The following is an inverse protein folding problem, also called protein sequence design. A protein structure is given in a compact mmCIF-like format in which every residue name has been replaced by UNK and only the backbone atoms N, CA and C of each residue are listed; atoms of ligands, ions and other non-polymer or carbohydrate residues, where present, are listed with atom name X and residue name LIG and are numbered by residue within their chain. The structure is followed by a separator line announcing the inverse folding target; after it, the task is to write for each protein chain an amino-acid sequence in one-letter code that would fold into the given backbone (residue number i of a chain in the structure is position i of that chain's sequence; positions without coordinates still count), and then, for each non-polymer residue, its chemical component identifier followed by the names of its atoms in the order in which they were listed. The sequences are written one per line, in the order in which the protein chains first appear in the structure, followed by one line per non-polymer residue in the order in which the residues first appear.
data_IF_841759443032
#
_entry.id   IF_841759443032
#
_cell.length_a   1.000
_cell.length_b   1.000
_cell.length_c   1.000
_cell.angle_alpha   90.00
_cell.angle_beta   90.00
_cell.angle_gamma   90.00
#
_symmetry.space_group_name_H-M   'P 1'
#
loop_
_entity.id
_entity.type
_entity.pdbx_description
1 polymer ?
#
# COMPACT_ATOMS: atom_id res chain seq x y z
N UNK A 1 -0.52 -21.27 5.27
CA UNK A 1 -1.25 -21.89 6.41
C UNK A 1 -1.43 -21.40 7.83
N UNK A 2 -2.37 -21.98 8.94
CA UNK A 2 -3.51 -21.06 9.52
C UNK A 2 -3.36 -19.69 9.74
N UNK A 3 -3.63 -18.35 9.40
CA UNK A 3 -3.63 -17.22 10.00
C UNK A 3 -4.82 -16.48 9.05
N UNK A 4 -5.98 -16.70 9.32
CA UNK A 4 -7.36 -15.25 9.69
C UNK A 4 -8.18 -16.02 10.52
N UNK A 5 -8.56 -14.76 11.38
CA UNK A 5 -9.84 -14.80 11.77
C UNK A 5 -10.02 -13.21 11.74
N UNK A 6 -10.11 -12.51 10.77
CA UNK A 6 -10.11 -10.90 10.61
C UNK A 6 -11.75 -10.82 10.70
N UNK A 7 -11.85 -10.07 11.67
CA UNK A 7 -13.06 -8.98 12.35
C UNK A 7 -13.27 -7.52 12.08
N UNK A 8 -14.09 -7.61 12.03
CA UNK A 8 -14.21 -5.57 11.65
C UNK A 8 -14.15 -5.08 12.76
N UNK A 9 -12.90 -4.14 13.21
CA UNK A 9 -12.22 -3.11 13.69
C UNK A 9 -11.26 -4.07 14.27
N UNK A 10 -10.57 -5.01 13.61
CA UNK A 10 -9.38 -5.81 14.21
C UNK A 10 -8.78 -6.37 12.99
N UNK A 11 -7.46 -5.41 13.02
CA UNK A 11 -7.07 -5.54 11.67
C UNK A 11 -5.63 -6.11 11.97
N UNK A 12 -5.59 -7.48 11.39
CA UNK A 12 -4.22 -8.39 11.11
C UNK A 12 -3.45 -8.03 10.74
N UNK A 13 -2.50 -8.04 11.40
CA UNK A 13 -0.74 -8.04 11.80
C UNK A 13 0.19 -8.80 11.01
N UNK A 14 -0.35 -9.85 11.28
CA UNK A 14 0.65 -11.55 10.72
C UNK A 14 0.40 -12.40 12.15
N UNK A 15 1.13 -13.16 12.63
CA UNK A 15 1.10 -14.27 12.80
C UNK A 15 2.40 -13.94 14.32
N UNK A 16 1.86 -14.79 15.65
CA UNK A 16 2.84 -14.80 16.62
C UNK A 16 4.57 -14.86 16.32
N UNK A 17 5.40 -14.38 16.89
CA UNK A 17 6.22 -15.27 16.55
C UNK A 17 7.52 -15.73 17.47
N UNK A 18 7.84 -16.85 17.53
CA UNK A 18 8.49 -17.42 18.28
C UNK A 18 9.86 -16.80 18.51
N UNK A 19 10.65 -16.23 19.50
CA UNK A 19 12.10 -15.65 19.09
C UNK A 19 13.18 -16.35 19.56
N UNK A 20 12.95 -17.22 20.82
CA UNK A 20 13.86 -18.24 20.99
C UNK A 20 13.84 -19.58 19.95
N UNK A 21 12.56 -20.09 19.48
CA UNK A 21 12.92 -21.24 18.05
C UNK A 21 13.08 -20.69 16.76
N UNK A 22 12.96 -19.02 16.79
CA UNK A 22 13.44 -18.60 15.62
C UNK A 22 11.84 -19.16 14.40
N UNK A 23 10.78 -18.65 14.87
CA UNK A 23 9.71 -19.91 14.12
C UNK A 23 8.27 -18.90 14.32
N UNK A 24 7.54 -18.35 13.29
CA UNK A 24 6.92 -18.19 12.72
C UNK A 24 5.46 -19.26 13.44
N UNK A 25 4.60 -18.93 14.62
CA UNK A 25 3.46 -19.64 14.90
C UNK A 25 2.49 -19.58 13.94
N UNK A 26 1.05 -20.48 14.57
CA UNK A 26 0.05 -19.88 13.57
C UNK A 26 -1.03 -19.24 14.36
N UNK A 27 -0.71 -18.51 15.50
CA UNK A 27 -1.63 -17.61 16.15
C UNK A 27 -1.86 -16.53 15.48
N UNK A 28 -3.24 -15.74 15.09
CA UNK A 28 -2.98 -14.56 14.57
C UNK A 28 -2.64 -13.20 15.68
N UNK A 29 -1.98 -12.28 14.94
CA UNK A 29 -1.76 -10.73 15.57
C UNK A 29 -2.72 -10.31 15.27
N UNK A 30 -3.70 -9.59 16.07
CA UNK A 30 -5.02 -8.62 15.36
C UNK A 30 -4.94 -7.23 16.18
N UNK A 31 -4.41 -6.25 15.50
CA UNK A 31 -4.73 -4.77 15.83
C UNK A 31 -5.93 -4.11 16.62
N UNK A 32 -6.53 -3.81 17.38
CA UNK A 32 -7.65 -3.24 17.81
C UNK A 32 -7.51 -1.74 16.65
N UNK A 33 -8.33 -1.74 15.97
CA UNK A 33 -8.33 0.02 14.81
C UNK A 33 -8.99 0.67 15.53
N UNK A 34 -9.57 0.46 16.45
CA UNK A 34 -10.02 1.93 18.09
C UNK A 34 -8.70 2.29 18.63
N UNK A 35 -7.84 1.95 18.41
CA UNK A 35 -6.48 2.55 19.41
C UNK A 35 -5.72 3.61 17.93
N UNK A 36 -6.06 3.60 16.43
CA UNK A 36 -6.04 4.43 16.08
C UNK A 36 -6.23 6.01 15.92
N UNK A 37 -7.63 6.42 16.49
CA UNK A 37 -8.00 7.31 17.05
C UNK A 37 -7.47 8.09 17.86
N UNK A 38 -6.27 7.50 18.45
CA UNK A 38 -5.34 8.20 19.22
C UNK A 38 -4.20 8.64 18.52
N UNK A 39 -3.66 8.83 17.58
CA UNK A 39 -2.29 8.60 16.65
C UNK A 39 -1.70 6.87 17.23
N UNK A 40 -0.80 7.61 16.11
CA UNK A 40 0.25 5.98 15.99
C UNK A 40 1.81 6.16 15.10
N UNK A 41 2.86 5.98 15.62
CA UNK A 41 4.17 6.33 15.20
C UNK A 41 5.07 5.15 14.97
N UNK A 42 4.68 4.61 14.27
CA UNK A 42 5.94 3.95 13.25
C UNK A 42 7.29 4.13 13.07
N UNK A 43 8.36 3.37 14.45
CA UNK A 43 9.85 3.78 14.44
C UNK A 43 10.30 2.67 14.10
N UNK A 44 11.63 3.18 13.04
CA UNK A 44 12.87 1.58 13.27
C UNK A 44 13.61 2.72 11.71
N UNK A 45 14.92 1.23 11.55
CA UNK A 45 15.54 1.67 10.65
C UNK A 45 15.39 1.48 8.61
N UNK A 46 15.78 2.01 8.38
CA UNK A 46 16.10 1.33 6.84
C UNK A 46 15.93 -0.30 6.88
N UNK A 47 15.16 -0.79 6.03
CA UNK A 47 14.79 -2.31 5.80
C UNK A 47 14.05 -3.08 7.29
N UNK A 48 13.82 -2.07 7.89
CA UNK A 48 13.09 -2.80 9.44
C UNK A 48 11.62 -2.76 8.74
N UNK A 49 11.44 -3.27 7.94
CA UNK A 49 9.92 -3.21 7.63
C UNK A 49 8.70 -2.26 8.03
N UNK A 50 9.30 -1.16 8.16
CA UNK A 50 8.25 0.02 8.33
C UNK A 50 6.96 0.03 7.50
N UNK A 51 7.73 0.39 6.32
CA UNK A 51 6.29 0.49 5.00
C UNK A 51 5.55 -0.74 4.94
N UNK A 52 6.21 -1.71 5.32
CA UNK A 52 5.25 -2.95 4.81
C UNK A 52 4.58 -3.03 6.19
N UNK A 53 4.59 -2.74 7.35
CA UNK A 53 3.58 -2.25 8.06
C UNK A 53 2.58 -1.68 7.86
N UNK A 54 2.92 -0.55 7.55
CA UNK A 54 1.96 0.73 7.29
C UNK A 54 1.08 0.42 5.93
N UNK A 55 1.69 -0.47 4.97
CA UNK A 55 1.03 -1.12 3.61
C UNK A 55 0.13 -1.75 4.47
N UNK A 56 0.25 -3.01 5.37
CA UNK A 56 -0.67 -3.72 5.91
C UNK A 56 -1.71 -3.36 6.47
N UNK A 57 -1.42 -2.37 7.50
CA UNK A 57 -2.56 -1.68 8.29
C UNK A 57 -3.64 -0.71 7.52
N UNK A 58 -3.02 -0.19 6.27
CA UNK A 58 -3.58 0.34 5.22
C UNK A 58 -4.56 -0.20 4.82
N UNK A 59 -4.23 -1.53 3.82
CA UNK A 59 -5.19 -2.87 3.17
C UNK A 59 -5.92 -3.22 4.06
N UNK A 60 -5.85 -3.03 5.63
CA UNK A 60 -6.83 -3.70 6.70
C UNK A 60 -8.16 -2.80 6.62
N UNK A 61 -7.55 -1.64 6.89
CA UNK A 61 -8.16 -0.21 6.54
C UNK A 61 -9.18 -0.38 5.50
N UNK A 62 -8.75 -0.12 4.23
CA UNK A 62 -9.48 -0.62 2.93
C UNK A 62 -10.40 -1.42 3.49
N UNK A 63 -10.25 -2.48 3.80
CA UNK A 63 -11.27 -4.07 4.19
C UNK A 63 -12.03 -3.91 4.41
N UNK A 64 -11.80 -2.95 5.88
CA UNK A 64 -12.83 -2.39 7.08
C UNK A 64 -13.49 -1.08 6.38
N UNK A 65 -13.61 -0.72 5.08
CA UNK A 65 -14.14 0.00 4.42
C UNK A 65 -13.73 2.05 5.46
N UNK A 66 -12.79 2.03 5.88
CA UNK A 66 -11.84 3.37 6.50
C UNK A 66 -11.81 3.81 5.41
N UNK A 67 -11.62 5.17 5.29
CA UNK A 67 -11.19 5.96 4.69
C UNK A 67 -9.84 6.65 4.49
N UNK A 68 -8.86 6.50 3.70
CA UNK A 68 -7.84 6.94 3.92
C UNK A 68 -7.11 7.93 3.08
N UNK A 69 -6.48 9.06 3.67
CA UNK A 69 -5.44 9.95 2.88
C UNK A 69 -3.80 9.29 3.07
N UNK A 70 -3.37 9.70 2.45
CA UNK A 70 -1.99 9.20 2.34
C UNK A 70 -0.80 10.55 2.06
N UNK A 71 -0.25 10.93 2.85
CA UNK A 71 1.07 11.81 2.39
C UNK A 71 2.17 10.98 2.15
N UNK A 72 2.52 10.93 1.17
CA UNK A 72 3.58 9.71 0.80
C UNK A 72 5.15 11.00 -0.05
N UNK A 73 5.78 11.34 0.65
CA UNK A 73 7.16 11.88 0.27
C UNK A 73 8.00 11.27 -0.73
N UNK A 74 8.22 9.72 -0.61
CA UNK A 74 8.99 9.03 -0.96
C UNK A 74 8.39 8.33 -2.04
N UNK A 75 7.09 7.79 -2.48
CA UNK A 75 6.50 7.56 -3.58
C UNK A 75 6.61 5.57 -3.18
N UNK A 76 6.94 5.58 -2.19
CA UNK A 76 6.46 3.69 -1.57
C UNK A 76 5.10 3.31 -1.12
N UNK A 77 4.31 4.14 -1.16
CA UNK A 77 2.68 3.83 -0.88
C UNK A 77 2.28 3.28 -1.99
N UNK A 78 2.66 4.39 -3.27
CA UNK A 78 2.11 3.83 -4.49
C UNK A 78 2.05 2.31 -5.17
N UNK A 79 2.94 1.56 -4.41
CA UNK A 79 3.06 0.39 -4.71
C UNK A 79 1.37 -0.38 -3.66
N UNK A 80 0.77 0.20 -3.21
CA UNK A 80 -0.73 -0.28 -2.51
C UNK A 80 -1.46 -0.63 -4.25
N UNK A 81 -1.15 0.11 -5.32
CA UNK A 81 -1.88 0.18 -6.53
C UNK A 81 -1.40 -1.40 -7.13
N UNK A 82 -0.10 -1.90 -6.99
CA UNK A 82 0.60 -2.93 -7.45
C UNK A 82 -0.01 -4.50 -6.99
N UNK A 83 -1.81 -4.35 -7.44
CA UNK A 83 -2.48 -5.81 -6.83
C UNK A 83 -2.93 -6.44 -7.97
N UNK A 84 -2.08 -7.40 -7.83
CA UNK A 84 -2.27 -8.94 -9.31
C UNK A 84 -3.58 -10.17 -8.73
N UNK A 85 -4.97 -9.61 -8.69
CA UNK A 85 -5.33 -10.50 -8.05
C UNK A 85 -5.37 -12.60 -8.92
N UNK A 86 -4.53 -12.28 -10.31
CA UNK A 86 -5.11 -13.16 -11.07
C UNK A 86 -3.30 -13.88 -10.45
N UNK A 87 -2.56 -13.00 -10.16
CA UNK A 87 -0.85 -13.75 -10.04
C UNK A 87 -0.24 -14.85 -10.82
N UNK A 88 -0.77 -13.73 -12.38
CA UNK A 88 0.00 -13.93 -13.81
C UNK A 88 1.34 -13.97 -13.77
N UNK A 89 2.10 -13.98 -14.34
CA UNK A 89 3.54 -13.63 -14.68
C UNK A 89 3.46 -12.13 -15.56
N UNK A 90 2.74 -12.24 -16.46
CA UNK A 90 2.51 -10.99 -17.63
C UNK A 90 2.09 -9.68 -16.56
N UNK A 91 1.46 -9.92 -15.71
CA UNK A 91 0.98 -8.55 -14.49
C UNK A 91 1.98 -8.00 -13.86
N UNK A 92 3.33 -9.21 -13.98
CA UNK A 92 4.58 -8.95 -12.99
C UNK A 92 5.49 -8.52 -13.41
N UNK A 93 5.51 -8.41 -15.14
CA UNK A 93 6.61 -8.45 -16.11
C UNK A 93 6.61 -7.12 -16.42
N UNK A 94 5.80 -5.74 -16.66
CA UNK A 94 6.28 -4.47 -16.44
C UNK A 94 6.87 -3.49 -15.21
N UNK A 95 6.86 -4.43 -14.06
CA UNK A 95 7.18 -4.15 -13.13
C UNK A 95 8.80 -4.44 -12.82
N UNK A 96 8.71 -5.62 -13.07
CA UNK A 96 10.39 -6.58 -12.53
C UNK A 96 11.93 -5.58 -12.96
N UNK A 97 12.72 -5.43 -12.39
CA UNK A 97 13.74 -5.09 -12.79
C UNK A 97 14.69 -5.83 -13.64
N UNK A 98 14.64 -5.44 -14.93
CA UNK A 98 15.59 -5.87 -15.96
C UNK A 98 17.00 -6.12 -15.86
N UNK A 99 17.86 -5.47 -14.81
CA UNK A 99 19.01 -5.57 -14.33
C UNK A 99 18.53 -6.80 -13.22
N UNK A 100 18.49 -7.12 -12.51
CA UNK A 100 18.41 -8.09 -11.66
C UNK A 100 17.58 -9.60 -12.35
N UNK A 101 17.26 -9.38 -13.23
CA UNK A 101 16.72 -10.54 -14.26
C UNK A 101 17.98 -10.81 -14.85
N UNK A 102 18.91 -10.15 -15.36
CA UNK A 102 20.60 -10.28 -15.94
C UNK A 102 21.06 -10.71 -14.79
N UNK A 103 21.23 -10.22 -13.76
CA UNK A 103 21.93 -10.33 -12.65
C UNK A 103 22.05 -11.90 -12.10
N UNK A 104 20.91 -12.32 -12.45
CA UNK A 104 19.92 -14.06 -11.97
C UNK A 104 20.37 -14.90 -13.48
N UNK A 105 21.22 -14.73 -14.31
CA UNK A 105 21.18 -14.82 -15.82
C UNK A 105 19.70 -15.61 -16.35
N UNK A 106 19.04 -14.95 -16.43
CA UNK A 106 17.37 -14.79 -16.78
C UNK A 106 17.24 -14.07 -17.24
N UNK A 107 16.15 -14.69 -18.36
CA UNK A 107 15.08 -13.55 -19.66
C UNK A 107 14.05 -12.90 -18.32
N UNK A 108 13.31 -11.92 -18.78
CA UNK A 108 12.84 -10.87 -18.00
C UNK A 108 11.53 -11.87 -18.17
N UNK A 109 10.76 -12.73 -19.16
CA UNK A 109 9.69 -13.24 -18.46
C UNK A 109 9.94 -14.47 -17.66
N UNK A 110 11.13 -15.38 -17.94
CA UNK A 110 11.73 -16.34 -16.83
C UNK A 110 11.66 -15.79 -15.26
N UNK A 111 12.05 -14.02 -15.05
CA UNK A 111 12.17 -13.53 -13.87
C UNK A 111 10.77 -13.18 -13.44
N UNK A 112 9.68 -12.73 -14.30
CA UNK A 112 8.52 -12.20 -14.09
C UNK A 112 7.69 -13.53 -13.80
N UNK A 113 8.21 -14.81 -14.04
CA UNK A 113 7.36 -16.02 -13.70
C UNK A 113 7.86 -16.52 -12.35
N UNK A 114 9.24 -15.98 -12.09
CA UNK A 114 9.37 -16.68 -11.16
C UNK A 114 9.44 -15.07 -10.00
N UNK A 115 8.81 -13.90 -9.75
CA UNK A 115 8.48 -14.09 -9.23
C UNK A 115 6.53 -13.25 -9.03
N UNK A 116 5.92 -14.03 -9.83
CA UNK A 116 4.48 -14.34 -9.56
C UNK A 116 4.69 -15.56 -9.04
N UNK A 117 5.49 -17.11 -9.01
CA UNK A 117 5.67 -17.94 -8.12
C UNK A 117 5.79 -17.35 -6.77
N UNK A 118 7.04 -16.31 -6.99
CA UNK A 118 6.93 -16.36 -5.03
C UNK A 118 6.18 -15.67 -4.24
N UNK A 119 5.07 -14.51 -5.14
CA UNK A 119 3.75 -14.25 -4.35
C UNK A 119 2.83 -15.24 -3.94
N UNK A 120 2.68 -16.16 -5.16
CA UNK A 120 1.45 -17.01 -5.02
C UNK A 120 1.79 -17.82 -3.40
N UNK A 121 3.15 -18.45 -3.55
CA UNK A 121 3.62 -19.43 -2.47
C UNK A 121 3.61 -18.49 -1.22
N UNK A 122 3.95 -17.21 -1.35
CA UNK A 122 4.27 -16.41 -0.31
C UNK A 122 2.71 -16.54 0.61
N UNK A 123 1.91 -15.91 -0.18
CA UNK A 123 0.64 -15.33 0.01
C UNK A 123 -0.48 -16.63 0.85
N UNK A 124 -0.41 -17.66 0.06
CA UNK A 124 -0.61 -19.01 0.17
C UNK A 124 0.06 -19.45 1.83
N UNK A 125 1.52 -19.31 2.14
CA UNK A 125 1.68 -19.48 2.98
C UNK A 125 1.21 -19.03 4.64
N UNK A 126 0.94 -17.61 4.38
CA UNK A 126 0.29 -16.65 5.43
C UNK A 126 -1.46 -16.98 5.41
N UNK A 127 -1.61 -18.40 4.55
CA UNK A 127 -3.15 -18.87 4.62
C UNK A 127 -3.89 -17.59 3.76
N UNK A 128 -3.84 -16.87 3.07
CA UNK A 128 -4.73 -15.77 2.12
C UNK A 128 -4.43 -16.58 0.61
N UNK A 129 -5.05 -15.95 -0.18
CA UNK A 129 -5.15 -16.23 -1.48
C UNK A 129 -5.38 -14.93 -1.91
N UNK A 130 -5.35 -15.47 -3.52
CA UNK A 130 -6.02 -14.27 -4.75
C UNK A 130 -7.60 -13.34 -4.46
N UNK A 131 -8.17 -14.75 -3.55
CA UNK A 131 -9.52 -13.98 -3.43
C UNK A 131 -9.47 -12.54 -3.06
N UNK A 132 -8.44 -12.71 -1.93
CA UNK A 132 -8.24 -11.92 -0.50
C UNK A 132 -7.59 -10.46 -1.27
N UNK A 133 -6.44 -10.62 -2.53
CA UNK A 133 -6.56 -9.10 -3.07
C UNK A 133 -7.62 -8.54 -3.82
N UNK A 134 -8.72 -9.57 -4.04
CA UNK A 134 -9.72 -9.00 -5.40
C UNK A 134 -10.77 -8.27 -4.40
N UNK A 135 -10.95 -8.90 -2.92
CA UNK A 135 -11.61 -8.05 -2.35
C UNK A 135 -11.04 -6.93 -1.78
N UNK A 136 -9.91 -6.80 -1.88
CA UNK A 136 -9.08 -5.62 -1.23
C UNK A 136 -9.39 -4.34 -2.32
N UNK A 137 -9.39 -4.64 -3.67
CA UNK A 137 -9.53 -3.85 -4.71
C UNK A 137 -11.22 -3.31 -5.04
N UNK A 138 -11.98 -4.17 -4.35
CA UNK A 138 -12.90 -4.56 -4.60
C UNK A 138 -13.72 -3.09 -3.35
N UNK A 139 -13.05 -3.14 -1.88
CA UNK A 139 -13.19 -2.04 -1.14
C UNK A 139 -13.02 -1.29 -0.92
N UNK A 140 -12.66 -0.06 -1.83
CA UNK A 140 -12.05 1.25 -1.96
C UNK A 140 -11.57 1.75 -3.37
N UNK A 141 -12.05 2.63 -3.39
CA UNK A 141 -11.41 3.42 -4.14
C UNK A 141 -9.56 3.88 -4.64
N UNK A 142 -8.73 3.16 -5.74
CA UNK A 142 -7.57 3.65 -4.81
C UNK A 142 -6.58 5.18 -6.17
N UNK A 143 -6.92 6.03 -5.56
CA UNK A 143 -6.60 7.21 -6.54
C UNK A 143 -5.36 7.70 -5.80
N UNK A 144 -4.46 8.33 -6.89
CA UNK A 144 -3.00 9.15 -6.74
C UNK A 144 -3.37 10.35 -7.31
N UNK A 145 -3.00 11.35 -6.12
CA UNK A 145 -3.15 12.81 -6.32
C UNK A 145 -1.63 12.94 -6.37
N UNK A 146 -1.13 14.15 -7.66
CA UNK A 146 -0.13 14.61 -8.06
C UNK A 146 -0.26 15.99 -7.87
N UNK A 147 -0.16 16.85 -6.61
CA UNK A 147 0.20 18.34 -6.41
C UNK A 147 1.35 18.82 -7.83
N UNK A 148 1.25 19.54 -8.82
CA UNK A 148 1.88 20.08 -9.44
C UNK A 148 2.88 19.11 -10.78
N UNK A 149 1.87 17.88 -10.87
CA UNK A 149 2.30 17.30 -12.02
C UNK A 149 0.71 16.32 -12.43
N UNK A 150 0.99 16.23 -14.21
CA UNK A 150 -0.80 15.29 -14.35
C UNK A 150 -0.11 13.96 -14.42
N UNK A 151 0.26 13.02 -13.62
CA UNK A 151 1.03 11.89 -14.04
C UNK A 151 0.03 11.00 -13.45
N UNK A 152 -0.94 11.66 -12.60
CA UNK A 152 -2.13 11.11 -11.80
C UNK A 152 -2.90 11.89 -11.62
N UNK A 153 -3.91 12.03 -10.45
CA UNK A 153 -5.07 13.33 -10.88
C UNK A 153 -4.10 14.60 -10.23
N UNK A 154 -4.62 15.20 -11.08
CA UNK A 154 -4.05 16.75 -10.88
C UNK A 154 -4.78 17.53 -9.56
N UNK A 155 -4.03 17.92 -8.41
CA UNK A 155 -4.77 19.05 -7.65
C UNK A 155 -3.60 20.03 -7.72
N UNK A 156 -4.58 21.22 -7.74
CA UNK A 156 -3.81 22.55 -7.48
C UNK A 156 -3.26 22.40 -6.13
N UNK A 157 -2.28 23.34 -6.37
CA UNK A 157 -1.23 23.22 -5.25
C UNK A 157 -1.58 25.33 -4.79
N UNK A 158 -3.05 25.35 -4.21
CA UNK A 158 -3.09 26.70 -3.69
C UNK A 158 -1.66 27.65 -3.56
N UNK A 159 -1.99 28.68 -4.59
CA UNK A 159 -0.34 29.77 -4.54
C UNK A 159 -1.22 30.61 -3.37
N UNK A 160 -0.26 31.26 -2.56
CA UNK A 160 -0.24 31.95 -1.84
C UNK A 160 -1.21 32.24 -0.84
N UNK A 161 -1.88 31.48 0.61
CA UNK A 161 -3.02 32.14 1.38
C UNK A 161 -2.81 32.90 1.82
N UNK A 162 -2.19 33.97 1.14
CA UNK A 162 -1.85 35.48 1.71
C UNK A 162 -3.22 35.97 0.72
N UNK A 163 -4.20 36.86 1.52
CA UNK A 163 -5.51 37.28 0.99
C UNK A 163 -4.54 38.63 0.37
N UNK A 164 -5.54 38.27 -1.08
CA UNK A 164 -5.52 39.12 -1.99
C UNK A 164 -5.13 40.20 -1.79
N UNK A 165 -3.95 40.84 -2.12
CA UNK A 165 -3.78 42.51 -1.55
C UNK A 165 -5.17 43.57 -2.98
N UNK A 166 -6.06 42.80 -3.38
CA UNK A 166 -6.90 43.42 -4.46
C UNK A 166 -8.22 43.16 -3.80
N UNK A 167 -9.10 44.48 -4.19
CA UNK A 167 -10.41 44.21 -3.71
C UNK A 167 -11.13 42.75 -4.67
N UNK A 168 -12.13 42.09 -4.08
CA UNK A 168 -13.08 41.17 -4.60
C UNK A 168 -13.54 41.43 -5.64
N UNK A 169 -14.69 42.71 -5.02
CA UNK A 169 -15.53 42.58 -5.20
C UNK A 169 -15.22 43.03 -7.10
N UNK A 170 -13.63 44.15 -6.84
CA UNK A 170 -13.52 44.56 -8.29
C UNK A 170 -12.73 43.85 -9.25
N UNK A 171 -11.90 42.82 -8.63
CA UNK A 171 -10.37 41.89 -9.49
C UNK A 171 -11.03 40.85 -9.09
N UNK A 172 -12.24 39.85 -8.89
CA UNK A 172 -12.58 38.84 -8.73
C UNK A 172 -12.09 37.45 -9.94
N UNK A 173 -11.71 38.10 -11.06
CA UNK A 173 -11.19 37.46 -12.15
C UNK A 173 -9.77 37.06 -11.94
N UNK A 174 -9.23 37.69 -11.80
CA UNK A 174 -7.24 38.02 -11.55
C UNK A 174 -6.63 37.25 -10.38
N UNK A 175 -7.95 37.80 -8.94
CA UNK A 175 -7.64 36.89 -7.75
C UNK A 175 -7.84 35.13 -7.88
N UNK A 176 -8.38 34.66 -9.01
CA UNK A 176 -8.70 33.13 -9.56
C UNK A 176 -8.00 32.51 -10.08
N UNK A 177 -6.93 33.27 -11.07
CA UNK A 177 -5.63 33.31 -11.71
C UNK A 177 -4.30 32.82 -10.61
#
# INVERSE_FOLDING_TARGET
MQAPPEKLGSFYLGAEYDLDAGQRLDAPVNYDARDLTTHAVCVGMTGSGKTGLCIGLLEEAALDQVPTILIDPKGDITNLLLQFPELRPEDFKPWVNADDARRKGKTIDEYAAGVAEMWRNGIADWGQGPERIRRLQQSADFTIYTPGSDAGLPVSIMGSLAAPGLDFETHAEAIRE
#
